data_IF_215869190301
#
_entry.id   IF_215869190301
#
_cell.length_a   1.000
_cell.length_b   1.000
_cell.length_c   1.000
_cell.angle_alpha   90.00
_cell.angle_beta   90.00
_cell.angle_gamma   90.00
#
_symmetry.space_group_name_H-M   'P 1'
#
loop_
_entity.id
_entity.type
_entity.pdbx_description
1 polymer ?
#
# COMPACT_ATOMS: atom_id res chain seq x y z
N UNK A 1 11.21 25.80 -7.33
CA UNK A 1 10.39 24.74 -7.47
C UNK A 1 8.93 24.84 -6.92
N UNK A 2 8.12 24.20 -7.82
CA UNK A 2 6.67 24.25 -8.30
C UNK A 2 5.90 23.84 -7.44
N UNK A 3 4.81 24.41 -6.41
CA UNK A 3 3.45 24.71 -5.06
C UNK A 3 3.42 23.00 -5.43
N UNK A 4 3.01 22.25 -6.61
CA UNK A 4 2.62 21.11 -6.79
C UNK A 4 3.06 20.00 -6.21
N UNK A 5 4.54 19.74 -6.91
CA UNK A 5 5.34 18.98 -6.75
C UNK A 5 5.38 18.50 -5.10
N UNK A 6 5.72 20.21 -4.56
CA UNK A 6 6.05 20.05 -2.87
C UNK A 6 4.65 19.30 -2.15
N UNK A 7 3.62 19.17 -2.87
CA UNK A 7 2.21 19.37 -2.28
C UNK A 7 2.08 17.31 -2.45
N UNK A 8 2.37 17.00 -3.67
CA UNK A 8 2.72 15.19 -3.94
C UNK A 8 3.72 14.52 -2.82
N UNK A 9 4.83 15.13 -2.93
CA UNK A 9 5.84 15.15 -2.50
C UNK A 9 5.38 14.92 -0.30
N UNK A 10 4.22 15.87 0.06
CA UNK A 10 4.21 15.81 1.31
C UNK A 10 2.96 14.99 1.30
N UNK A 11 1.92 14.84 0.65
CA UNK A 11 1.15 13.34 0.51
C UNK A 11 1.79 12.24 0.39
N UNK A 12 2.66 11.94 0.03
CA UNK A 12 3.80 10.65 0.04
C UNK A 12 4.53 10.38 1.15
N UNK A 13 4.49 11.25 1.84
CA UNK A 13 5.55 11.54 3.20
C UNK A 13 4.03 11.51 4.64
N UNK A 14 3.06 11.55 4.37
CA UNK A 14 1.90 11.87 5.03
C UNK A 14 1.13 10.14 4.91
N UNK A 15 1.49 9.32 3.90
CA UNK A 15 1.29 8.00 3.42
C UNK A 15 1.73 7.37 4.37
N UNK A 16 3.23 7.40 4.35
CA UNK A 16 4.15 6.39 4.98
C UNK A 16 4.60 6.91 6.52
N UNK A 17 3.80 7.74 6.50
CA UNK A 17 4.16 8.34 7.96
C UNK A 17 2.59 7.36 8.95
N UNK A 18 1.78 7.25 8.11
CA UNK A 18 0.63 6.72 8.74
C UNK A 18 0.86 5.04 9.04
N UNK A 19 1.40 5.05 8.16
CA UNK A 19 2.28 3.27 7.81
C UNK A 19 3.30 3.09 8.90
N UNK A 20 3.78 4.16 8.91
CA UNK A 20 5.17 3.59 10.42
C UNK A 20 4.02 3.90 12.03
N UNK A 21 3.60 4.98 11.91
CA UNK A 21 3.23 5.10 13.31
C UNK A 21 2.02 4.14 13.62
N UNK A 22 1.34 3.59 12.96
CA UNK A 22 0.55 2.14 13.21
C UNK A 22 1.09 1.11 13.18
N UNK A 23 1.09 0.43 14.87
CA UNK A 23 1.53 -0.80 15.02
C UNK A 23 1.33 -1.98 14.09
N UNK A 24 -0.22 -1.85 13.81
CA UNK A 24 -0.81 -3.03 12.82
C UNK A 24 0.04 -2.64 11.51
N UNK A 25 -0.11 -1.36 11.29
CA UNK A 25 0.41 -1.43 9.47
C UNK A 25 2.20 -1.56 9.22
N UNK A 26 2.78 -0.98 10.47
CA UNK A 26 4.19 -1.24 10.47
C UNK A 26 4.61 -2.45 10.00
N UNK A 27 4.60 -3.54 10.15
CA UNK A 27 5.16 -4.61 9.72
C UNK A 27 4.75 -4.75 8.38
N UNK A 28 3.70 -4.27 7.83
CA UNK A 28 3.30 -4.70 6.08
C UNK A 28 4.13 -3.35 5.37
N UNK A 29 4.75 -2.69 5.69
CA UNK A 29 5.43 -1.80 5.00
C UNK A 29 6.53 -2.18 4.23
N UNK A 30 6.85 -3.81 3.73
CA UNK A 30 7.66 -4.17 2.78
C UNK A 30 6.80 -4.75 2.28
N UNK A 31 5.78 -4.94 2.13
CA UNK A 31 4.75 -5.75 1.06
C UNK A 31 4.06 -4.39 0.09
N UNK A 32 4.11 -3.14 0.88
CA UNK A 32 3.76 -1.88 0.38
C UNK A 32 4.43 -1.14 -0.33
N UNK A 33 5.70 -1.25 0.12
CA UNK A 33 6.79 -0.92 -0.81
C UNK A 33 7.05 -1.78 -2.10
N UNK A 34 7.00 -2.93 -2.28
CA UNK A 34 7.02 -3.90 -3.37
C UNK A 34 5.85 -3.61 -4.23
N UNK A 35 4.76 -3.46 -3.58
CA UNK A 35 4.16 -3.39 -4.82
C UNK A 35 4.11 -1.88 -5.58
N UNK A 36 4.02 -0.85 -4.79
CA UNK A 36 4.41 0.43 -5.31
C UNK A 36 5.66 0.30 -6.32
N UNK A 37 6.65 -0.19 -6.35
CA UNK A 37 8.21 0.15 -7.10
C UNK A 37 7.90 -1.35 -7.67
N UNK A 38 7.27 -2.24 -7.72
CA UNK A 38 7.24 -3.98 -9.07
C UNK A 38 6.47 -4.27 -9.31
N UNK A 39 4.86 -3.77 -8.97
CA UNK A 39 3.28 -3.83 -9.44
C UNK A 39 2.82 -2.65 -10.19
N UNK A 40 2.99 -1.80 -9.51
CA UNK A 40 2.30 -0.65 -10.27
C UNK A 40 2.73 -0.17 -11.76
N UNK A 41 1.98 -0.05 -12.48
CA UNK A 41 2.36 0.70 -14.11
C UNK A 41 1.99 2.10 -13.91
N UNK A 42 2.65 2.84 -14.80
CA UNK A 42 2.70 4.14 -14.81
C UNK A 42 1.32 5.00 -15.28
N UNK A 43 0.71 5.51 -14.19
CA UNK A 43 -0.75 5.84 -14.17
C UNK A 43 -1.90 5.33 -13.59
N UNK A 44 -1.00 3.73 -13.17
CA UNK A 44 -2.23 3.03 -12.70
C UNK A 44 -2.09 2.87 -11.82
N UNK A 45 -3.25 2.43 -10.63
CA UNK A 45 -3.33 1.83 -9.32
C UNK A 45 -3.55 0.71 -9.20
N UNK A 46 -4.43 0.11 -10.09
CA UNK A 46 -4.59 -1.10 -10.37
C UNK A 46 -3.45 -2.29 -10.55
N UNK A 47 -3.02 -3.51 -10.17
CA UNK A 47 -1.93 -4.22 -10.03
C UNK A 47 -2.59 -5.63 -10.12
N UNK A 48 -1.78 -6.72 -10.64
CA UNK A 48 -2.17 -8.13 -10.53
C UNK A 48 -0.88 -8.65 -9.22
N UNK A 49 -1.04 -9.30 -8.83
CA UNK A 49 0.11 -10.10 -7.78
C UNK A 49 -0.29 -11.69 -7.27
N UNK A 50 0.30 -12.32 -7.18
CA UNK A 50 0.27 -13.36 -6.89
C UNK A 50 0.89 -14.50 -5.49
N UNK A 51 0.49 -14.81 -4.25
CA UNK A 51 0.95 -15.30 -3.11
C UNK A 51 2.49 -15.72 -3.74
N UNK A 52 2.45 -16.64 -4.08
CA UNK A 52 4.01 -17.27 -4.29
C UNK A 52 4.83 -16.07 -4.88
N UNK A 53 4.82 -15.79 -5.81
CA UNK A 53 5.66 -14.75 -6.32
C UNK A 53 6.10 -13.75 -5.44
N UNK A 54 5.12 -12.61 -4.61
CA UNK A 54 5.49 -12.16 -3.36
C UNK A 54 6.33 -12.92 -2.20
N UNK A 55 5.77 -13.98 -1.93
CA UNK A 55 6.87 -14.86 -0.72
C UNK A 55 8.10 -14.70 -0.80
N UNK A 56 8.45 -15.37 -2.71
CA UNK A 56 9.37 -15.42 -3.67
C UNK A 56 10.50 -13.98 -3.09
N UNK A 57 10.02 -13.06 -3.15
CA UNK A 57 10.33 -11.67 -3.66
C UNK A 57 11.09 -11.36 -2.21
N UNK A 58 9.96 -11.47 -1.23
CA UNK A 58 10.19 -10.35 -0.15
C UNK A 58 11.13 -12.08 0.55
N UNK A 59 11.22 -12.90 0.68
CA UNK A 59 11.63 -14.34 1.34
C UNK A 59 10.85 -14.58 2.93
N UNK A 60 9.52 -13.77 2.67
CA UNK A 60 8.71 -13.99 3.99
C UNK A 60 8.12 -15.55 3.81
N UNK A 61 7.46 -15.87 5.12
CA UNK A 61 6.37 -17.09 5.09
C UNK A 61 5.31 -17.01 4.40
N UNK A 62 4.35 -17.74 4.08
CA UNK A 62 3.25 -17.62 3.42
C UNK A 62 2.01 -16.64 4.59
N UNK A 63 1.91 -17.41 5.79
CA UNK A 63 1.05 -16.52 6.84
C UNK A 63 1.50 -15.28 7.08
N UNK A 64 2.64 -14.74 6.53
CA UNK A 64 3.26 -13.36 7.25
C UNK A 64 2.64 -12.41 5.72
N UNK A 65 2.96 -13.49 4.33
CA UNK A 65 2.23 -12.56 2.98
C UNK A 65 0.66 -12.30 3.67
N UNK A 66 -0.28 -13.56 4.04
CA UNK A 66 -1.68 -13.20 4.19
C UNK A 66 -2.51 -12.65 5.47
N UNK A 67 -0.90 -12.44 6.29
CA UNK A 67 -1.50 -11.54 7.86
C UNK A 67 -1.40 -10.02 6.89
N UNK A 68 -0.80 -9.34 6.30
CA UNK A 68 0.30 -7.96 5.70
C UNK A 68 -0.88 -7.82 4.85
N UNK A 69 -1.45 -8.65 3.78
CA UNK A 69 -2.10 -8.41 2.76
C UNK A 69 -3.31 -8.17 3.60
N UNK A 70 -3.65 -8.91 4.37
CA UNK A 70 -5.08 -9.06 5.28
C UNK A 70 -5.52 -7.30 5.63
N UNK A 71 -4.37 -6.95 6.74
CA UNK A 71 -3.97 -5.74 7.56
C UNK A 71 -4.51 -4.69 6.25
N UNK A 72 -3.62 -4.74 5.19
CA UNK A 72 -3.66 -3.54 4.49
C UNK A 72 -4.98 -3.29 3.67
N UNK A 73 -5.52 -4.84 3.58
CA UNK A 73 -6.92 -4.52 2.80
C UNK A 73 -8.16 -4.33 4.31
N UNK A 74 -7.58 -4.13 5.41
CA UNK A 74 -8.80 -3.83 6.26
C UNK A 74 -8.47 -3.03 6.89
N UNK A 75 -7.01 -2.21 7.00
CA UNK A 75 -6.93 -0.56 7.20
C UNK A 75 -7.29 0.63 5.69
N UNK A 76 -7.65 -0.36 4.35
CA UNK A 76 -7.96 0.30 3.30
C UNK A 76 -7.08 0.46 2.67
N UNK A 77 -5.95 0.16 2.59
CA UNK A 77 -4.41 0.42 1.70
C UNK A 77 -4.88 -0.32 0.13
N UNK A 78 -5.18 -1.18 0.07
CA UNK A 78 -5.61 -2.06 -0.95
C UNK A 78 -7.00 -2.61 -1.06
N UNK A 79 -7.89 -2.46 -1.98
CA UNK A 79 -9.19 -2.79 -2.04
C UNK A 79 -8.81 -3.94 -3.26
N UNK A 80 -9.49 -5.54 -3.08
CA UNK A 80 -9.38 -6.24 -4.08
C UNK A 80 -9.91 -6.06 -4.98
N UNK A 81 -9.87 -6.22 -6.52
CA UNK A 81 -10.99 -6.40 -7.14
C UNK A 81 -11.26 -7.82 -8.14
N UNK A 82 -10.32 -8.71 -8.60
CA UNK A 82 -10.82 -9.50 -8.67
C UNK A 82 -9.79 -11.09 -8.29
N UNK A 83 -9.75 -12.06 -8.54
CA UNK A 83 -8.54 -13.03 -8.19
C UNK A 83 -6.80 -12.18 -8.28
N UNK A 84 -6.23 -12.35 -7.44
CA UNK A 84 -4.55 -11.73 -7.39
C UNK A 84 -5.03 -10.28 -7.96
N UNK A 85 -6.16 -9.61 -8.34
CA UNK A 85 -6.05 -8.26 -8.93
C UNK A 85 -6.31 -7.39 -7.57
N UNK A 86 -5.40 -6.04 -7.72
CA UNK A 86 -6.14 -5.35 -6.35
C UNK A 86 -6.09 -4.07 -7.09
N UNK A 87 -6.55 -2.61 -6.11
CA UNK A 87 -6.62 -1.46 -6.62
C UNK A 87 -5.39 -0.80 -5.39
N UNK A 88 -4.76 -0.38 -5.74
CA UNK A 88 -4.33 0.69 -4.27
C UNK A 88 -4.90 2.04 -4.15
N UNK A 89 -4.67 2.24 -2.83
CA UNK A 89 -5.62 3.47 -2.53
C UNK A 89 -4.51 4.20 -1.71
N UNK A 90 -4.37 5.45 -1.95
CA UNK A 90 -3.68 6.01 -1.46
C UNK A 90 -4.20 7.58 -0.98
N UNK A 91 -5.41 7.67 -1.20
CA UNK A 91 -6.14 8.72 -0.54
C UNK A 91 -7.22 8.47 0.47
N UNK A 92 -6.98 7.33 1.08
CA UNK A 92 -7.20 6.69 2.24
C UNK A 92 -7.10 7.61 3.77
N UNK A 93 -7.04 8.70 3.49
CA UNK A 93 -6.40 9.66 4.64
C UNK A 93 -8.04 10.29 5.10
N UNK A 94 -9.03 10.19 5.90
CA UNK A 94 -10.18 11.17 6.20
C UNK A 94 -9.52 12.33 6.99
N UNK A 95 -8.62 12.80 6.39
CA UNK A 95 -8.59 14.60 6.70
C UNK A 95 -9.21 15.26 6.15
N UNK A 96 -10.64 15.03 6.50
CA UNK A 96 -11.50 15.96 6.37
C UNK A 96 -12.97 15.23 6.76
N UNK A 97 -13.29 14.44 7.60
CA UNK A 97 -14.57 14.33 8.29
C UNK A 97 -15.04 14.51 9.56
N UNK A 98 -14.91 16.44 10.25
CA UNK A 98 -15.56 16.75 10.94
C UNK A 98 -14.53 17.79 11.06
N UNK A 99 -16.29 18.76 10.69
CA UNK A 99 -15.70 20.21 11.00
C UNK A 99 -15.82 20.97 9.40
#
# INVERSE_FOLDING_TARGET
MPLKTKLVEADAVIYFKDVVRDKELRPTLYLLVYIMSEKLEKGSLKFYMTAEEVIKALGISRDTYYRWLKTLMKKGYLTRIDTNYYTLNPQKHPITSSA
#
